data_IF_111751752214
#
_entry.id   IF_111751752214
#
_cell.length_a   1.000
_cell.length_b   1.000
_cell.length_c   1.000
_cell.angle_alpha   90.00
_cell.angle_beta   90.00
_cell.angle_gamma   90.00
#
_symmetry.space_group_name_H-M   'P 1'
#
loop_
_entity.id
_entity.type
_entity.pdbx_description
1 polymer ?
#
# COMPACT_ATOMS: atom_id res chain seq x y z
N UNK A 1 0.43 -22.15 12.04
CA UNK A 1 -0.73 -21.21 11.41
C UNK A 1 -0.74 -19.88 12.02
N UNK A 2 -0.35 -18.62 10.40
CA UNK A 2 -0.39 -17.17 10.57
C UNK A 2 -2.28 -16.40 10.35
N UNK A 3 -1.96 -15.76 10.70
CA UNK A 3 -3.50 -14.59 10.59
C UNK A 3 -3.06 -13.80 9.91
N UNK A 4 -4.13 -13.29 8.66
CA UNK A 4 -3.72 -12.60 8.46
C UNK A 4 -5.02 -11.46 8.07
N UNK A 5 -4.72 -10.07 8.67
CA UNK A 5 -6.04 -9.06 8.01
C UNK A 5 -5.47 -7.97 7.26
N UNK A 6 -5.89 -8.03 6.23
CA UNK A 6 -5.20 -7.23 5.32
C UNK A 6 -6.39 -5.49 5.00
N UNK A 7 -6.16 -4.75 5.68
CA UNK A 7 -6.95 -3.43 5.58
C UNK A 7 -6.86 -2.63 4.14
N UNK A 8 -8.17 -2.37 3.59
CA UNK A 8 -7.60 -1.93 2.51
C UNK A 8 -7.43 0.12 2.69
N UNK A 9 -7.40 0.63 1.46
CA UNK A 9 -6.99 2.01 1.33
C UNK A 9 -8.73 2.77 1.43
N UNK A 10 -8.71 4.28 2.39
CA UNK A 10 -9.50 4.68 2.64
C UNK A 10 -9.75 5.36 1.00
N UNK A 11 -9.48 5.55 0.13
CA UNK A 11 -9.45 6.32 -1.26
C UNK A 11 -9.77 5.00 -2.09
N UNK A 12 -10.75 4.31 -1.78
CA UNK A 12 -11.45 3.55 -2.85
C UNK A 12 -12.41 3.73 -3.46
N UNK A 13 -12.45 3.83 -4.78
CA UNK A 13 -13.50 5.01 -5.87
C UNK A 13 -14.46 4.22 -6.04
N UNK A 14 -14.47 3.23 -6.24
CA UNK A 14 -15.70 2.12 -6.20
C UNK A 14 -16.07 0.75 -5.55
N UNK A 15 -16.94 0.82 -5.45
CA UNK A 15 -17.71 -0.72 -4.72
C UNK A 15 -16.53 -1.79 -5.70
N UNK A 16 -16.45 -2.02 -6.75
CA UNK A 16 -16.18 -3.16 -7.70
C UNK A 16 -14.31 -3.20 -7.14
N UNK A 17 -13.69 -2.07 -7.04
CA UNK A 17 -12.46 -1.82 -6.59
C UNK A 17 -12.00 -2.79 -5.25
N UNK A 18 -12.72 -2.61 -4.05
CA UNK A 18 -13.26 -3.19 -3.27
C UNK A 18 -13.38 -4.60 -3.26
N UNK A 19 -14.19 -4.92 -4.04
CA UNK A 19 -15.30 -6.37 -3.91
C UNK A 19 -14.98 -7.35 -5.04
N UNK A 20 -14.14 -6.71 -6.07
CA UNK A 20 -13.94 -7.91 -6.87
C UNK A 20 -11.99 -7.45 -7.55
N UNK A 21 -11.47 -6.11 -7.49
CA UNK A 21 -10.53 -6.27 -7.64
C UNK A 21 -9.01 -6.36 -6.27
N UNK A 22 -9.66 -6.28 -5.44
CA UNK A 22 -8.70 -6.10 -4.01
C UNK A 22 -8.59 -7.78 -3.85
N UNK A 23 -9.92 -8.21 -3.87
CA UNK A 23 -10.16 -9.80 -3.93
C UNK A 23 -9.30 -10.84 -4.84
N UNK A 24 -8.86 -10.40 -6.35
CA UNK A 24 -8.58 -10.82 -7.20
C UNK A 24 -7.05 -10.78 -7.03
N UNK A 25 -6.47 -9.88 -6.59
CA UNK A 25 -4.92 -9.38 -6.39
C UNK A 25 -4.78 -9.90 -5.09
N UNK A 26 -5.37 -10.44 -3.73
CA UNK A 26 -4.97 -11.16 -3.00
C UNK A 26 -5.02 -12.55 -3.42
N UNK A 27 -6.29 -13.19 -4.18
CA UNK A 27 -6.08 -14.19 -4.43
C UNK A 27 -5.33 -15.11 -5.51
N UNK A 28 -4.62 -13.90 -5.99
CA UNK A 28 -3.55 -14.33 -7.34
C UNK A 28 -2.25 -14.25 -6.32
N UNK A 29 -2.17 -13.50 -5.09
CA UNK A 29 -0.64 -13.29 -4.66
C UNK A 29 -0.69 -14.02 -3.42
N UNK A 30 -1.53 -14.25 -2.48
CA UNK A 30 -2.14 -14.68 -1.43
C UNK A 30 -2.54 -16.61 -1.25
N UNK A 31 -3.65 -16.30 -1.88
CA UNK A 31 -4.98 -17.46 -1.98
C UNK A 31 -6.05 -17.06 -1.27
N UNK A 32 -6.96 -18.22 -1.01
CA UNK A 32 -8.46 -17.93 -0.52
C UNK A 32 -8.22 -16.86 1.06
N UNK A 33 -9.20 -15.94 0.33
CA UNK A 33 -9.37 -14.66 1.66
C UNK A 33 -11.32 -14.93 1.53
N UNK A 34 -11.14 -14.05 2.76
CA UNK A 34 -12.69 -13.75 3.00
C UNK A 34 -12.97 -12.08 3.46
N UNK A 35 -14.31 -11.20 2.97
CA UNK A 35 -14.35 -10.09 3.29
C UNK A 35 -14.44 -9.94 5.15
N UNK A 36 -13.81 -9.00 4.71
CA UNK A 36 -13.99 -8.36 6.35
C UNK A 36 -15.46 -6.83 5.85
N UNK A 37 -16.28 -7.06 6.62
CA UNK A 37 -17.09 -5.62 6.60
C UNK A 37 -16.86 -4.86 7.42
N UNK A 38 -16.76 -5.19 9.11
CA UNK A 38 -16.16 -4.47 9.82
C UNK A 38 -15.01 -4.82 10.79
N UNK A 39 -13.74 -3.99 11.00
CA UNK A 39 -12.94 -4.57 11.41
C UNK A 39 -13.19 -4.64 13.16
N UNK A 40 -14.27 -3.83 13.08
CA UNK A 40 -14.88 -4.24 14.87
C UNK A 40 -14.97 -5.69 15.28
N UNK A 41 -15.87 -5.82 14.37
CA UNK A 41 -15.96 -7.51 14.35
C UNK A 41 -14.94 -8.40 14.58
N UNK A 42 -13.85 -7.97 13.90
CA UNK A 42 -13.04 -8.93 14.03
C UNK A 42 -11.81 -8.80 15.44
N UNK A 43 -11.99 -7.32 16.11
CA UNK A 43 -11.16 -6.97 16.77
C UNK A 43 -11.78 -7.22 18.20
N UNK A 44 -12.81 -8.10 18.15
CA UNK A 44 -13.91 -9.00 19.06
C UNK A 44 -12.90 -10.95 19.16
N UNK A 45 -12.68 -11.01 17.74
CA UNK A 45 -12.34 -12.57 17.53
C UNK A 45 -10.65 -12.74 18.02
N UNK A 46 -10.55 -13.76 18.68
CA UNK A 46 -9.08 -14.44 18.79
C UNK A 46 -8.86 -14.64 17.55
N UNK A 47 -7.29 -14.33 17.15
CA UNK A 47 -6.35 -13.63 17.96
C UNK A 47 -5.97 -12.22 18.14
N UNK A 48 -6.93 -11.54 17.45
CA UNK A 48 -6.67 -9.91 17.48
C UNK A 48 -7.44 -9.42 18.53
N UNK A 49 -8.24 -9.99 19.22
CA UNK A 49 -8.71 -9.10 20.29
C UNK A 49 -7.74 -8.89 21.76
N UNK A 50 -6.81 -10.14 21.42
CA UNK A 50 -5.58 -10.51 22.85
C UNK A 50 -4.66 -9.04 22.70
N UNK A 51 -4.80 -8.38 21.34
CA UNK A 51 -3.95 -6.92 21.62
C UNK A 51 -4.81 -5.64 21.25
N UNK A 52 -6.05 -6.05 22.44
CA UNK A 52 -7.10 -5.11 22.51
C UNK A 52 -7.17 -4.57 23.62
N UNK A 53 -5.85 -4.17 24.57
CA UNK A 53 -5.61 -4.63 25.99
C UNK A 53 -5.01 -2.91 26.23
N UNK A 54 -5.25 -1.69 27.51
CA UNK A 54 -4.84 -0.81 27.80
C UNK A 54 -3.48 -0.56 27.54
N UNK A 55 -2.23 -1.91 27.65
CA UNK A 55 -1.02 -1.35 27.03
C UNK A 55 -1.06 -1.79 25.38
N UNK A 56 -1.45 -2.08 24.71
CA UNK A 56 -1.44 -2.35 23.74
C UNK A 56 -2.66 -2.15 22.56
N UNK A 57 -2.79 -0.92 22.41
CA UNK A 57 -4.18 -0.24 21.49
C UNK A 57 -3.91 -0.54 19.86
N UNK A 58 -3.81 -2.06 19.24
CA UNK A 58 -4.30 -2.07 17.90
C UNK A 58 -5.34 -1.43 17.89
N UNK A 59 -6.35 -1.52 18.15
CA UNK A 59 -7.88 -0.95 17.72
C UNK A 59 -7.48 0.51 17.15
N UNK A 60 -6.82 1.23 18.18
CA UNK A 60 -6.45 2.59 17.81
C UNK A 60 -5.59 2.78 16.14
N UNK A 61 -4.65 1.94 15.62
CA UNK A 61 -4.10 1.72 14.29
C UNK A 61 -4.98 0.75 13.28
N UNK A 62 -5.95 0.00 13.65
CA UNK A 62 -6.29 -0.61 12.56
C UNK A 62 -8.07 0.27 12.14
N UNK A 63 -8.46 0.67 13.31
CA UNK A 63 -9.42 1.87 13.18
C UNK A 63 -9.65 3.13 12.40
N UNK A 64 -7.97 3.99 12.64
CA UNK A 64 -7.53 4.88 11.78
C UNK A 64 -7.75 5.14 10.51
N UNK A 65 -8.68 6.19 9.71
CA UNK A 65 -8.75 6.21 8.38
C UNK A 65 -9.41 4.81 7.92
N UNK A 66 -10.71 3.74 8.46
CA UNK A 66 -11.28 3.12 8.05
C UNK A 66 -12.01 3.11 6.19
N UNK A 67 -12.04 2.33 6.28
CA UNK A 67 -12.17 2.22 4.10
C UNK A 67 -13.78 2.58 4.25
N UNK A 68 -14.14 3.30 3.20
CA UNK A 68 -15.63 3.28 3.19
C UNK A 68 -15.88 2.10 2.11
N UNK A 69 -17.24 2.08 1.92
CA UNK A 69 -17.84 0.81 1.27
C UNK A 69 -17.91 -0.56 2.14
N UNK A 70 -18.90 -1.49 1.67
CA UNK A 70 -19.14 -2.08 2.52
C UNK A 70 -18.20 -3.10 3.03
N UNK A 71 -16.97 -2.98 2.27
CA UNK A 71 -16.02 -3.98 2.45
C UNK A 71 -14.53 -3.05 3.50
N UNK A 72 -14.28 -3.26 4.31
CA UNK A 72 -13.22 -2.96 5.35
C UNK A 72 -11.86 -2.86 4.70
N UNK A 73 -11.99 -4.41 4.65
CA UNK A 73 -10.63 -5.60 4.25
C UNK A 73 -10.70 -6.83 3.86
N UNK A 74 -9.58 -7.47 3.78
CA UNK A 74 -9.83 -8.64 3.63
C UNK A 74 -9.03 -9.77 4.87
N UNK A 75 -9.49 -11.27 4.97
CA UNK A 75 -9.35 -11.77 6.40
C UNK A 75 -8.01 -13.07 5.42
N UNK A 76 -7.67 -13.82 5.89
CA UNK A 76 -6.36 -14.81 5.40
C UNK A 76 -5.59 -15.80 6.54
N UNK A 77 -5.75 -17.09 6.16
CA UNK A 77 -4.88 -17.65 7.22
C UNK A 77 -3.48 -18.60 6.23
N UNK A 78 -2.59 -18.73 6.71
CA UNK A 78 -1.83 -19.21 5.74
C UNK A 78 -0.82 -20.50 6.96
N UNK A 79 0.30 -21.23 6.23
CA UNK A 79 1.03 -22.17 6.98
C UNK A 79 2.31 -21.24 7.17
N UNK A 80 2.55 -20.23 6.58
CA UNK A 80 3.84 -20.10 6.54
C UNK A 80 4.19 -18.54 5.63
N UNK A 81 4.97 -17.80 5.90
CA UNK A 81 4.51 -16.20 6.28
C UNK A 81 5.68 -15.64 4.78
N UNK A 82 6.12 -16.80 3.68
CA UNK A 82 7.11 -16.70 2.52
C UNK A 82 5.84 -15.90 1.94
N UNK A 83 4.67 -15.33 1.75
CA UNK A 83 4.37 -14.28 0.74
C UNK A 83 4.73 -12.79 1.19
N UNK A 84 4.84 -12.66 2.49
CA UNK A 84 5.30 -11.38 3.22
C UNK A 84 5.65 -10.55 2.33
N UNK A 85 7.05 -10.84 2.07
CA UNK A 85 7.64 -9.58 1.06
C UNK A 85 6.90 -9.07 0.30
N UNK A 86 6.37 -10.04 -0.59
CA UNK A 86 5.73 -9.55 -1.94
C UNK A 86 4.57 -9.35 -1.94
N UNK A 87 3.83 -9.45 -0.65
CA UNK A 87 2.31 -8.98 -0.51
C UNK A 87 2.65 -7.08 -0.03
N UNK A 88 3.77 -6.98 1.04
CA UNK A 88 4.05 -5.43 0.98
C UNK A 88 4.22 -4.59 0.14
N UNK A 89 5.14 -5.53 -0.83
CA UNK A 89 5.48 -4.78 -1.55
C UNK A 89 4.42 -4.20 -3.05
N UNK A 90 3.65 -5.42 -3.35
CA UNK A 90 3.22 -5.61 -4.76
C UNK A 90 1.39 -5.04 -4.41
N UNK A 91 0.87 -5.30 -3.41
CA UNK A 91 -0.54 -5.26 -3.30
C UNK A 91 -0.94 -4.08 -3.54
N UNK A 92 -1.99 -3.76 -4.19
CA UNK A 92 -2.20 -2.48 -5.11
C UNK A 92 -3.86 -2.02 -3.78
N UNK A 93 -4.75 -2.74 -3.41
CA UNK A 93 -5.83 -2.03 -2.94
C UNK A 93 -5.57 -2.51 -1.38
N UNK A 94 -4.64 -2.94 -1.09
CA UNK A 94 -4.24 -3.23 0.43
C UNK A 94 -3.40 -1.94 0.60
N UNK A 95 -3.59 -1.27 1.78
CA UNK A 95 -3.07 -0.56 2.77
C UNK A 95 -2.46 -0.89 3.72
N UNK A 96 -2.69 -1.67 4.25
CA UNK A 96 -2.03 -2.22 5.91
C UNK A 96 -2.38 -3.56 5.98
N UNK A 97 -1.48 -4.54 6.31
CA UNK A 97 -1.32 -6.04 6.61
C UNK A 97 -0.81 -5.64 8.03
N UNK A 98 -2.07 -7.11 8.84
CA UNK A 98 -1.90 -7.05 10.45
C UNK A 98 -1.64 -8.81 10.65
N UNK A 99 -0.18 -9.07 10.66
CA UNK A 99 -0.18 -10.52 10.83
C UNK A 99 0.40 -10.76 12.20
N UNK A 100 -0.56 -11.97 12.75
CA UNK A 100 -0.37 -12.54 13.91
C UNK A 100 0.58 -13.89 13.55
N UNK A 101 1.32 -13.83 14.18
CA UNK A 101 2.14 -15.04 14.61
C UNK A 101 3.14 -15.23 15.72
N UNK A 102 3.90 -15.47 16.12
CA UNK A 102 4.80 -15.88 17.74
C UNK A 102 5.84 -15.31 17.74
N UNK A 103 6.52 -15.13 18.76
CA UNK A 103 7.64 -14.33 19.29
C UNK A 103 9.04 -15.14 18.45
N UNK A 104 9.00 -15.92 17.92
CA UNK A 104 9.66 -16.53 17.09
C UNK A 104 10.19 -16.28 15.83
N UNK A 105 8.88 -15.33 15.64
CA UNK A 105 9.21 -14.97 14.05
C UNK A 105 9.55 -13.53 13.65
N UNK A 106 9.75 -13.14 14.96
CA UNK A 106 10.79 -11.82 15.35
C UNK A 106 12.01 -11.51 14.28
N UNK A 107 12.79 -12.66 14.60
CA UNK A 107 14.10 -12.57 14.02
C UNK A 107 14.03 -12.52 12.41
N UNK A 108 13.19 -13.82 12.26
CA UNK A 108 12.32 -14.20 10.64
C UNK A 108 11.99 -12.94 9.67
N UNK A 109 11.00 -11.93 10.54
CA UNK A 109 10.63 -10.43 10.11
C UNK A 109 11.82 -9.53 9.70
N UNK A 110 13.10 -9.21 10.81
CA UNK A 110 14.09 -8.83 10.69
C UNK A 110 15.18 -9.08 9.38
N UNK A 111 15.16 -10.55 9.24
CA UNK A 111 15.88 -10.71 8.15
C UNK A 111 14.83 -10.22 6.36
N UNK A 112 14.00 -10.81 6.59
CA UNK A 112 12.88 -10.34 5.28
C UNK A 112 13.43 -8.67 5.24
N UNK A 113 12.90 -7.90 6.11
CA UNK A 113 12.94 -6.47 6.32
C UNK A 113 14.13 -5.69 7.40
N UNK A 114 14.87 -4.95 6.25
CA UNK A 114 16.05 -4.27 6.69
C UNK A 114 15.80 -3.64 7.88
N UNK A 115 16.51 -3.72 8.98
CA UNK A 115 16.38 -2.70 10.03
C UNK A 115 15.93 -1.20 10.39
N UNK A 116 16.13 -0.70 9.33
CA UNK A 116 15.60 0.75 8.49
C UNK A 116 14.10 0.68 8.98
N UNK A 117 13.75 -0.43 8.20
CA UNK A 117 12.15 -0.77 7.84
C UNK A 117 11.39 -0.96 9.12
N UNK A 118 12.19 -1.00 10.35
CA UNK A 118 11.15 -0.70 11.89
C UNK A 118 10.79 0.44 12.02
N UNK A 119 9.75 0.83 12.42
CA UNK A 119 9.06 2.26 12.73
C UNK A 119 9.12 3.09 11.36
N UNK A 120 9.34 2.44 10.45
CA UNK A 120 8.73 2.78 8.95
C UNK A 120 8.17 2.25 7.85
N UNK A 121 7.98 0.98 7.93
CA UNK A 121 7.47 0.33 7.20
C UNK A 121 6.53 -0.66 7.94
N UNK A 122 6.86 -1.05 8.99
CA UNK A 122 6.46 -2.24 9.75
C UNK A 122 6.82 -1.68 11.32
N UNK A 123 5.57 -2.03 12.76
CA UNK A 123 6.01 -2.42 13.85
C UNK A 123 4.87 -3.63 14.27
N UNK A 124 5.27 -3.79 15.68
CA UNK A 124 4.60 -4.74 15.95
C UNK A 124 4.22 -5.13 17.78
N UNK A 125 3.48 -5.78 18.24
CA UNK A 125 2.77 -5.72 19.23
C UNK A 125 3.18 -6.82 19.79
N UNK A 126 3.99 -7.35 21.00
CA UNK A 126 3.88 -8.38 21.75
C UNK A 126 2.73 -9.10 23.15
N UNK A 127 2.47 -9.83 23.14
CA UNK A 127 1.16 -10.54 24.08
C UNK A 127 1.27 -11.73 24.18
N UNK A 128 1.99 -12.47 25.74
CA UNK A 128 2.48 -13.64 25.79
C UNK A 128 3.34 -14.27 25.08
N UNK A 129 3.17 -15.01 24.00
CA UNK A 129 3.97 -16.26 23.09
C UNK A 129 3.18 -15.53 21.65
N UNK A 130 2.44 -14.61 21.45
CA UNK A 130 2.18 -14.02 20.57
C UNK A 130 2.73 -12.81 19.99
N UNK A 131 2.87 -12.41 18.73
CA UNK A 131 3.06 -11.34 17.79
C UNK A 131 2.26 -10.81 16.75
N UNK A 132 1.76 -9.53 17.21
CA UNK A 132 0.96 -9.07 16.06
C UNK A 132 1.94 -7.82 15.17
N UNK A 133 2.35 -8.07 14.04
CA UNK A 133 3.30 -7.48 13.12
C UNK A 133 1.84 -6.46 12.60
N UNK A 134 2.08 -5.15 12.37
CA UNK A 134 1.40 -4.16 11.10
C UNK A 134 2.50 -4.04 10.04
N UNK A 135 2.11 -4.18 8.78
CA UNK A 135 3.51 -3.49 7.81
C UNK A 135 2.25 -2.32 7.00
N UNK A 136 2.44 -1.55 6.62
CA UNK A 136 2.31 -0.42 5.70
C UNK A 136 2.62 -0.78 4.14
N UNK A 137 1.49 -0.77 3.21
CA UNK A 137 2.29 -1.44 1.64
C UNK A 137 2.90 -0.22 1.12
N UNK A 138 3.66 -0.81 0.16
CA UNK A 138 4.22 0.40 -0.91
C UNK A 138 3.33 1.34 -1.27
N UNK A 139 2.08 0.70 -1.81
CA UNK A 139 1.36 1.44 -2.50
C UNK A 139 1.19 2.97 -1.71
N UNK A 140 1.33 2.44 -0.25
CA UNK A 140 0.80 3.50 0.44
C UNK A 140 1.96 5.23 0.22
N UNK A 141 3.24 4.78 0.35
CA UNK A 141 4.22 5.39 -0.02
C UNK A 141 4.12 6.20 -1.16
N UNK A 142 3.99 5.00 -2.55
CA UNK A 142 3.73 5.49 -3.93
C UNK A 142 2.91 6.95 -3.92
N UNK A 143 1.65 6.71 -3.05
CA UNK A 143 0.66 7.90 -3.65
C UNK A 143 0.67 8.86 -2.80
N UNK A 144 1.50 8.41 -1.60
CA UNK A 144 1.64 9.86 -1.07
C UNK A 144 2.81 10.67 -1.33
N UNK A 145 3.87 9.93 -2.15
CA UNK A 145 5.06 10.43 -3.06
C UNK A 145 4.48 11.65 -3.73
N UNK A 146 3.28 11.45 -4.25
CA UNK A 146 3.10 12.71 -5.19
C UNK A 146 2.59 13.90 -4.46
N UNK A 147 2.33 14.03 -3.15
CA UNK A 147 2.54 15.21 -2.31
C UNK A 147 3.65 15.67 -1.99
N UNK A 148 4.66 15.08 -1.74
CA UNK A 148 6.30 15.32 -1.39
C UNK A 148 6.38 16.14 -2.94
N UNK A 149 6.82 15.33 -4.07
CA UNK A 149 6.91 15.88 -5.26
C UNK A 149 6.48 17.06 -5.46
N UNK A 150 5.29 17.52 -4.89
CA UNK A 150 3.96 18.75 -5.05
C UNK A 150 4.95 19.88 -4.24
N UNK A 151 5.04 19.67 -3.06
CA UNK A 151 5.37 20.46 -1.68
C UNK A 151 6.34 20.76 -1.31
N UNK A 152 7.61 20.02 -2.10
CA UNK A 152 8.99 20.05 -1.87
C UNK A 152 9.73 21.17 -2.80
N UNK A 153 10.29 22.02 -2.33
CA UNK A 153 10.85 22.82 -3.39
C UNK A 153 12.47 22.71 -3.36
N UNK A 154 12.97 22.12 -2.55
CA UNK A 154 14.64 21.49 -2.84
C UNK A 154 14.82 20.08 -2.59
N UNK A 155 16.36 19.50 -2.65
CA UNK A 155 16.30 18.33 -1.80
C UNK A 155 16.32 17.87 -0.71
N UNK A 156 16.56 19.31 0.44
CA UNK A 156 16.64 18.55 1.56
C UNK A 156 15.45 18.78 2.31
N UNK A 157 14.02 19.07 1.32
CA UNK A 157 13.15 19.47 2.03
C UNK A 157 12.31 18.50 1.88
N UNK A 158 12.77 17.37 0.05
CA UNK A 158 12.23 16.31 -0.13
C UNK A 158 12.43 15.40 1.06
N UNK A 159 13.87 15.07 1.23
CA UNK A 159 14.15 14.25 2.21
C UNK A 159 13.27 14.17 3.69
N UNK A 160 13.41 15.21 4.28
CA UNK A 160 12.49 16.12 5.58
C UNK A 160 10.80 15.41 5.37
N UNK A 161 10.31 15.67 4.14
CA UNK A 161 9.04 15.08 3.98
C UNK A 161 8.95 14.22 3.70
N UNK A 162 9.68 13.12 2.75
CA UNK A 162 9.99 11.63 3.29
C UNK A 162 9.97 11.01 4.73
N UNK A 163 10.48 11.28 5.57
CA UNK A 163 10.84 11.19 6.72
C UNK A 163 9.00 11.27 7.45
N UNK A 164 8.73 12.39 7.33
CA UNK A 164 7.11 12.91 7.69
C UNK A 164 6.30 11.81 7.26
N UNK A 165 6.55 11.86 5.81
CA UNK A 165 5.68 10.41 5.06
C UNK A 165 5.71 9.05 6.02
N UNK A 166 7.38 8.63 6.41
CA UNK A 166 7.31 7.35 7.07
C UNK A 166 6.54 7.56 8.92
N UNK A 167 6.84 8.62 9.69
CA UNK A 167 6.07 8.72 10.48
C UNK A 167 4.65 8.34 11.07
N UNK A 168 4.31 8.96 9.74
CA UNK A 168 3.07 9.92 9.57
C UNK A 168 1.73 8.43 10.49
N UNK A 169 1.91 7.45 9.63
CA UNK A 169 0.80 6.13 10.20
C UNK A 169 1.35 5.69 11.00
N UNK A 170 2.73 5.90 12.11
CA UNK A 170 3.26 4.80 13.16
C UNK A 170 3.26 6.19 14.07
N UNK A 171 3.82 7.28 14.11
CA UNK A 171 3.55 8.26 15.63
C UNK A 171 2.69 9.05 15.96
N UNK A 172 2.25 9.46 14.30
CA UNK A 172 1.56 10.21 14.40
C UNK A 172 -0.23 10.40 14.30
N UNK A 173 -0.98 9.17 14.51
CA UNK A 173 -1.84 8.75 14.74
C UNK A 173 -3.10 9.82 15.39
N UNK A 174 -2.97 10.32 16.56
CA UNK A 174 -3.29 11.33 16.96
C UNK A 174 -3.43 12.47 16.73
N UNK A 175 -2.82 12.59 15.58
CA UNK A 175 -2.78 14.33 15.17
C UNK A 175 -3.85 14.83 14.99
N UNK A 176 -3.99 16.23 15.39
CA UNK A 176 -5.24 17.46 14.97
C UNK A 176 -4.74 18.00 13.56
N UNK A 177 -6.07 17.76 12.67
CA UNK A 177 -5.34 18.23 11.73
C UNK A 177 -5.71 19.72 11.45
N UNK A 178 -5.11 20.33 10.63
CA UNK A 178 -5.41 21.82 10.57
C UNK A 178 -6.99 22.02 10.45
N UNK A 179 -7.46 23.11 10.43
CA UNK A 179 -8.72 23.77 9.99
C UNK A 179 -9.16 23.93 8.49
N UNK A 180 -9.72 23.29 7.70
CA UNK A 180 -10.15 23.28 6.14
C UNK A 180 -9.95 24.58 5.58
N UNK A 181 -10.24 25.59 6.67
CA UNK A 181 -10.35 27.28 6.04
C UNK A 181 -8.58 27.97 6.11
N UNK A 182 -7.50 26.53 6.39
CA UNK A 182 -6.38 27.57 6.60
C UNK A 182 -5.76 27.09 5.19
N UNK A 183 -5.61 28.22 4.43
CA UNK A 183 -4.70 27.87 2.88
C UNK A 183 -3.14 27.79 3.77
N UNK A 184 -3.13 28.86 4.31
CA UNK A 184 -1.42 28.80 4.44
C UNK A 184 -0.79 28.48 6.08
N UNK A 185 -0.41 27.59 6.17
CA UNK A 185 0.21 26.25 7.27
C UNK A 185 -0.49 25.16 7.31
N UNK A 186 -1.12 24.77 6.63
CA UNK A 186 -1.45 23.37 6.23
C UNK A 186 -0.42 22.87 6.28
N UNK A 187 -0.11 21.47 7.62
CA UNK A 187 0.92 20.69 7.44
C UNK A 187 1.33 19.58 6.44
N UNK A 188 2.34 19.33 6.02
CA UNK A 188 2.33 17.84 4.59
C UNK A 188 1.26 16.74 5.01
N UNK A 189 1.52 16.45 6.02
CA UNK A 189 0.13 15.23 7.04
C UNK A 189 -0.77 15.73 6.41
N UNK A 190 -1.34 17.04 6.43
CA UNK A 190 -3.09 17.22 6.49
C UNK A 190 -3.52 16.54 4.67
N UNK A 191 -2.25 16.70 3.59
CA UNK A 191 -2.61 16.07 1.97
C UNK A 191 -2.28 14.25 2.58
N UNK A 192 -1.43 14.49 3.12
CA UNK A 192 -1.94 12.32 3.73
C UNK A 192 -2.96 11.95 4.18
N UNK A 193 -3.66 12.67 5.10
CA UNK A 193 -5.26 12.62 4.97
C UNK A 193 -6.50 12.20 4.33
N UNK A 194 -6.22 13.40 2.85
CA UNK A 194 -7.05 13.71 1.87
C UNK A 194 -7.22 12.24 0.98
N UNK A 195 -8.76 11.79 1.01
CA UNK A 195 -9.04 10.66 0.87
C UNK A 195 -9.51 10.45 -1.12
N UNK A 196 -8.42 11.02 -1.76
CA UNK A 196 -8.16 10.99 -2.79
C UNK A 196 -7.49 9.81 -3.35
N UNK A 197 -7.85 8.96 -4.52
CA UNK A 197 -6.94 8.45 -5.02
C UNK A 197 -5.72 8.88 -5.84
N UNK A 198 -4.26 9.05 -5.73
CA UNK A 198 -3.35 9.40 -6.40
C UNK A 198 -2.76 8.84 -7.46
N UNK A 199 -3.10 9.48 -8.78
CA UNK A 199 -2.88 8.89 -9.70
C UNK A 199 -1.74 9.43 -10.87
N UNK A 200 -0.87 10.24 -9.81
CA UNK A 200 0.22 10.84 -10.96
C UNK A 200 1.63 10.60 -9.66
N UNK A 201 1.57 9.70 -8.73
CA UNK A 201 2.97 9.61 -8.05
C UNK A 201 4.48 9.07 -9.27
N UNK A 202 5.13 9.16 -8.28
CA UNK A 202 6.40 8.60 -8.97
C UNK A 202 6.63 9.44 -10.43
N UNK A 203 6.61 8.73 -11.64
CA UNK A 203 7.00 9.62 -13.14
C UNK A 203 5.46 9.45 -13.92
N UNK A 204 4.25 8.76 -13.39
CA UNK A 204 3.22 8.83 -13.55
C UNK A 204 2.75 10.33 -13.92
N UNK A 205 3.12 11.52 -13.29
CA UNK A 205 2.89 12.91 -13.18
C UNK A 205 3.58 13.24 -15.02
N UNK A 206 4.40 12.07 -15.30
CA UNK A 206 5.37 12.76 -16.89
C UNK A 206 4.31 13.11 -17.79
N UNK A 207 4.02 14.30 -18.18
CA UNK A 207 3.34 14.40 -19.06
C UNK A 207 1.89 13.96 -19.60
N UNK A 208 0.33 15.06 -19.52
CA UNK A 208 -0.76 14.49 -19.44
C UNK A 208 -0.84 13.76 -20.80
N UNK A 209 -1.38 12.30 -20.20
CA UNK A 209 -2.02 11.85 -21.10
C UNK A 209 -3.39 10.97 -21.27
N UNK A 210 -4.15 11.44 -22.55
CA UNK A 210 -5.16 11.01 -22.54
C UNK A 210 -5.85 9.55 -22.72
N UNK A 211 -6.44 8.84 -21.82
CA UNK A 211 -7.21 7.48 -21.56
C UNK A 211 -6.23 6.40 -20.94
N UNK A 212 -5.69 7.25 -20.16
CA UNK A 212 -4.42 6.12 -19.61
C UNK A 212 -4.76 5.72 -18.55
N UNK A 213 -4.63 4.23 -18.25
CA UNK A 213 -4.73 3.43 -17.17
C UNK A 213 -5.05 4.12 -15.73
N UNK A 214 -5.57 3.74 -14.72
CA UNK A 214 -5.32 3.92 -13.39
C UNK A 214 -4.16 2.89 -12.92
N UNK A 215 -2.95 3.56 -12.72
CA UNK A 215 -1.73 3.06 -11.99
C UNK A 215 -2.11 1.67 -11.28
N UNK A 216 -3.14 1.84 -9.74
CA UNK A 216 -3.68 1.10 -8.51
C UNK A 216 -4.36 -0.22 -9.46
N UNK A 217 -5.20 0.27 -10.22
CA UNK A 217 -5.89 -0.83 -11.18
C UNK A 217 -4.42 -2.14 -12.02
N UNK A 218 -4.20 -0.98 -12.73
CA UNK A 218 -3.15 -1.59 -13.53
C UNK A 218 -2.09 -2.88 -12.80
N UNK A 219 -1.71 -2.42 -12.08
CA UNK A 219 -1.02 -2.91 -10.34
C UNK A 219 -1.97 -4.33 -10.38
N UNK A 220 -2.95 -4.58 -9.93
CA UNK A 220 -3.91 -5.23 -9.45
C UNK A 220 -4.22 -6.00 -10.02
N UNK A 221 -4.70 -5.72 -11.77
CA UNK A 221 -4.93 -6.94 -12.71
C UNK A 221 -3.28 -7.32 -12.91
N UNK A 222 -2.55 -6.96 -12.84
CA UNK A 222 -1.04 -7.45 -13.27
C UNK A 222 -0.35 -8.40 -12.04
N UNK A 223 -0.93 -8.19 -10.69
CA UNK A 223 -0.85 -9.09 -9.76
C UNK A 223 -1.52 -10.64 -9.69
N UNK A 224 -2.90 -10.43 -10.33
CA UNK A 224 -4.18 -11.56 -10.89
C UNK A 224 -3.61 -12.24 -11.81
N UNK A 225 -3.14 -11.49 -12.56
CA UNK A 225 -2.26 -12.49 -14.42
C UNK A 225 -0.95 -12.72 -14.03
N UNK A 226 -0.37 -12.35 -13.83
CA UNK A 226 1.38 -12.53 -13.36
C UNK A 226 1.92 -12.43 -11.98
N UNK A 227 1.48 -13.83 -10.80
CA UNK A 227 1.57 -13.22 -9.58
C UNK A 227 3.31 -14.05 -9.27
N UNK A 228 3.78 -13.92 -10.46
CA UNK A 228 5.34 -14.55 -10.06
C UNK A 228 6.24 -12.99 -9.95
N UNK A 229 7.21 -13.12 -9.09
CA UNK A 229 8.05 -12.50 -8.36
C UNK A 229 8.95 -11.78 -10.07
N UNK A 230 8.88 -12.81 -11.07
CA UNK A 230 10.09 -12.37 -12.34
C UNK A 230 9.09 -12.52 -13.27
N UNK A 231 9.66 -12.32 -14.80
CA UNK A 231 8.77 -12.29 -15.56
C UNK A 231 8.86 -11.24 -16.54
N UNK A 232 8.43 -11.50 -17.75
CA UNK A 232 8.57 -10.29 -18.64
C UNK A 232 6.80 -9.76 -18.90
N UNK A 233 6.21 -8.64 -19.19
CA UNK A 233 5.21 -7.82 -19.30
C UNK A 233 4.96 -7.38 -20.39
N UNK A 234 4.38 -7.47 -21.19
CA UNK A 234 4.19 -7.02 -22.74
C UNK A 234 2.92 -5.86 -22.89
N UNK A 235 3.21 -4.91 -23.28
CA UNK A 235 1.80 -3.75 -23.48
C UNK A 235 1.65 -3.54 -24.89
N UNK A 236 1.13 -4.11 -25.56
CA UNK A 236 0.97 -3.97 -27.18
C UNK A 236 0.28 -2.48 -27.45
N UNK A 237 -0.21 -2.08 -26.85
CA UNK A 237 -0.65 -0.42 -26.88
C UNK A 237 -0.05 0.29 -26.17
N UNK A 238 1.08 0.63 -25.28
CA UNK A 238 1.92 1.21 -24.36
C UNK A 238 1.48 2.55 -23.96
N UNK A 239 1.06 3.32 -24.86
CA UNK A 239 0.41 4.63 -24.60
C UNK A 239 1.90 4.98 -23.91
N UNK A 240 1.27 5.80 -22.72
CA UNK A 240 2.35 6.50 -22.03
C UNK A 240 3.17 6.05 -20.82
N UNK A 241 2.60 4.16 -21.21
CA UNK A 241 3.82 3.54 -20.44
C UNK A 241 3.41 2.96 -18.95
N UNK A 242 1.85 3.51 -18.79
CA UNK A 242 1.51 3.17 -17.10
C UNK A 242 1.81 2.18 -16.64
N UNK A 243 1.67 0.95 -17.43
CA UNK A 243 1.49 -0.85 -17.19
C UNK A 243 2.99 -1.24 -17.29
N UNK A 244 3.60 -0.32 -17.65
CA UNK A 244 5.25 -0.27 -17.80
C UNK A 244 6.06 -0.31 -16.45
N UNK A 245 5.61 1.04 -16.28
CA UNK A 245 5.78 1.88 -14.92
C UNK A 245 6.02 1.16 -13.82
N UNK A 246 4.15 0.27 -13.66
CA UNK A 246 3.78 -0.40 -12.48
C UNK A 246 4.89 -1.62 -12.73
N UNK A 247 5.01 -2.29 -13.48
CA UNK A 247 5.70 -3.98 -13.64
C UNK A 247 7.10 -3.16 -13.39
N UNK A 248 7.86 -1.98 -13.93
CA UNK A 248 9.47 -1.98 -13.24
C UNK A 248 9.15 -2.10 -11.57
N UNK A 249 8.24 -1.24 -11.27
CA UNK A 249 8.68 -1.44 -9.48
C UNK A 249 7.82 -2.18 -8.86
N UNK A 250 7.30 -3.65 -9.40
CA UNK A 250 7.09 -4.71 -9.38
C UNK A 250 8.38 -5.61 -9.56
N UNK A 251 9.68 -5.47 -10.25
CA UNK A 251 10.42 -6.28 -10.96
C UNK A 251 10.46 -7.17 -11.46
N UNK A 252 9.26 -6.80 -12.41
CA UNK A 252 9.39 -7.30 -13.93
C UNK A 252 10.32 -6.99 -14.60
N UNK A 253 9.99 -7.44 -16.16
CA UNK A 253 10.84 -6.81 -17.10
C UNK A 253 9.40 -6.87 -18.33
N UNK A 254 9.48 -5.23 -18.52
CA UNK A 254 8.29 -4.64 -19.45
C UNK A 254 9.13 -4.26 -20.94
N UNK A 255 7.86 -4.65 -21.83
CA UNK A 255 8.08 -4.39 -23.52
C UNK A 255 6.95 -4.00 -23.82
N UNK A 256 6.86 -2.74 -24.44
CA UNK A 256 6.11 -1.80 -24.93
C UNK A 256 6.11 -1.68 -26.54
N UNK A 257 5.09 -1.58 -26.94
CA UNK A 257 4.51 -1.38 -28.02
C UNK A 257 3.81 -0.10 -28.55
N UNK A 258 3.86 0.92 -29.21
CA UNK A 258 3.16 2.13 -29.42
C UNK A 258 4.11 2.65 -30.77
N UNK A 259 2.77 3.37 -31.82
CA UNK A 259 2.92 4.01 -32.68
C UNK A 259 3.06 5.61 -33.03
N UNK A 260 2.74 5.68 -31.71
CA UNK A 260 3.09 6.74 -31.47
C UNK A 260 4.28 7.41 -30.95
N UNK A 261 5.24 7.92 -31.58
CA UNK A 261 6.65 8.64 -31.36
C UNK A 261 7.54 9.23 -30.10
N UNK A 262 6.40 10.31 -29.70
CA UNK A 262 6.26 10.76 -28.47
C UNK A 262 5.82 10.19 -26.97
N UNK A 263 4.36 9.51 -27.59
CA UNK A 263 4.29 8.36 -26.34
C UNK A 263 5.26 7.24 -26.15
N UNK A 264 6.12 6.45 -26.94
CA UNK A 264 7.23 5.85 -26.85
C UNK A 264 8.20 6.30 -26.19
N UNK A 265 8.68 7.59 -26.70
CA UNK A 265 10.06 8.73 -25.57
C UNK A 265 9.38 8.91 -24.23
N UNK A 266 7.78 9.38 -23.97
CA UNK A 266 7.58 9.19 -22.49
C UNK A 266 7.17 7.75 -21.88
N UNK A 267 7.23 7.15 -22.21
CA UNK A 267 6.94 5.50 -21.56
C UNK A 267 8.36 5.22 -21.44
N UNK A 268 9.50 6.00 -22.30
CA UNK A 268 10.93 5.12 -22.02
C UNK A 268 11.65 6.12 -20.83
N UNK A 269 11.59 7.50 -20.87
CA UNK A 269 11.70 8.33 -20.09
C UNK A 269 11.33 7.68 -18.39
N UNK A 270 9.77 7.72 -18.42
CA UNK A 270 9.27 6.82 -17.61
C UNK A 270 9.84 5.67 -16.76
N UNK A 271 9.73 4.92 -17.70
CA UNK A 271 10.77 3.43 -17.45
C UNK A 271 12.05 3.47 -16.74
N UNK A 272 12.75 4.47 -16.96
CA UNK A 272 14.45 4.56 -17.03
C UNK A 272 14.13 4.97 -15.85
N UNK A 273 13.76 5.31 -14.66
CA UNK A 273 13.92 5.69 -13.67
C UNK A 273 14.21 5.16 -12.06
#
# INVERSE_FOLDING_TARGET
MYYWYFKLFNNIKSEHEATEFAKLELEGLFGKVAPIYNFFDKLKEEPLSMFTIPEIRIQDFITHELPYGKIQGYFGTSENISPLKKLVKRLAYTREIYLIGTKEDIPLIKNIFPNQALGKIYHFFEKENLVCFRFITYQYFLEKSEYISKLSRNEEEVDRNVEILFSHLIKNLHRIPASSTLSIGKRLEDYFAIREEPSLYITHYFHPYKGKFHPKMARALLNYIHPQEKGIVMDNFAGSGTLLVEASFMELDGVGVEINPLSVLMSNVKCNS
#
